data_IF_767325241324
#
_entry.id   IF_767325241324
#
_cell.length_a   1.000
_cell.length_b   1.000
_cell.length_c   1.000
_cell.angle_alpha   90.00
_cell.angle_beta   90.00
_cell.angle_gamma   90.00
#
_symmetry.space_group_name_H-M   'P 1'
#
loop_
_entity.id
_entity.type
_entity.pdbx_description
1 polymer ?
#
# COMPACT_ATOMS: atom_id res chain seq x y z
N UNK A 1 15.27 -5.82 9.03
CA UNK A 1 15.61 -5.98 8.00
C UNK A 1 14.21 -5.42 6.81
N UNK A 2 14.57 -4.71 5.89
CA UNK A 2 13.72 -3.71 5.63
C UNK A 2 12.97 -4.79 4.06
N UNK A 3 13.13 -6.21 3.62
CA UNK A 3 11.87 -6.83 3.32
C UNK A 3 11.58 -8.54 3.95
N UNK A 4 11.07 -9.02 3.08
CA UNK A 4 10.63 -10.33 3.87
C UNK A 4 9.74 -11.11 2.22
N UNK A 5 10.65 -12.16 2.40
CA UNK A 5 9.46 -13.61 1.31
C UNK A 5 8.74 -14.30 1.97
N UNK A 6 7.53 -14.40 1.31
CA UNK A 6 5.94 -14.91 1.95
C UNK A 6 5.60 -15.66 0.91
N UNK A 7 5.82 -17.23 0.75
CA UNK A 7 5.33 -18.26 -0.53
C UNK A 7 5.53 -17.42 -2.10
N UNK A 8 7.00 -17.19 -2.01
CA UNK A 8 7.39 -16.83 -3.44
C UNK A 8 7.66 -15.33 -3.76
N UNK A 9 6.68 -14.25 -3.09
CA UNK A 9 6.78 -12.75 -3.10
C UNK A 9 7.65 -12.04 -2.05
N UNK A 10 8.55 -10.83 -2.78
CA UNK A 10 9.17 -10.55 -1.83
C UNK A 10 8.24 -9.05 -1.81
N UNK A 11 8.32 -8.76 -0.36
CA UNK A 11 7.51 -7.08 0.04
C UNK A 11 9.07 -6.75 0.74
N UNK A 12 9.42 -5.71 0.06
CA UNK A 12 9.97 -4.27 0.32
C UNK A 12 9.72 -3.40 0.97
N UNK A 13 10.25 -2.61 1.60
CA UNK A 13 9.28 -1.38 2.86
C UNK A 13 10.49 -0.25 2.59
N UNK A 14 9.66 0.70 1.62
CA UNK A 14 11.31 1.77 1.52
C UNK A 14 11.10 2.81 2.92
N UNK A 15 9.94 2.76 3.74
CA UNK A 15 9.79 3.67 4.81
C UNK A 15 8.57 4.26 4.21
N UNK A 16 7.58 5.12 5.57
CA UNK A 16 6.18 5.98 5.13
C UNK A 16 5.13 4.59 4.53
N UNK A 17 4.45 4.76 3.11
CA UNK A 17 3.82 3.99 2.46
C UNK A 17 4.35 3.30 1.06
N UNK A 18 5.24 3.34 1.24
CA UNK A 18 6.44 3.34 0.22
C UNK A 18 7.10 2.12 0.36
N UNK A 19 6.29 0.74 -0.84
CA UNK A 19 6.46 -0.41 -1.24
C UNK A 19 6.99 -1.00 -2.58
N UNK A 20 7.87 -1.94 -2.36
CA UNK A 20 8.27 -2.98 -3.89
C UNK A 20 7.29 -4.09 -3.66
N UNK A 21 6.75 -5.03 -4.26
CA UNK A 21 6.13 -6.00 -4.38
C UNK A 21 6.64 -6.56 -5.52
N UNK A 22 7.21 -7.79 -5.69
CA UNK A 22 8.25 -8.48 -6.26
C UNK A 22 8.05 -9.83 -6.27
N UNK A 23 7.06 -10.83 -7.33
CA UNK A 23 6.84 -11.82 -7.48
C UNK A 23 6.08 -12.27 -9.39
N UNK A 24 6.22 -13.51 -9.70
CA UNK A 24 5.68 -13.94 -10.84
C UNK A 24 6.39 -13.05 -11.97
N UNK A 25 7.43 -12.73 -11.75
CA UNK A 25 8.47 -12.21 -12.91
C UNK A 25 8.44 -10.69 -13.03
N UNK A 26 7.32 -10.12 -12.35
CA UNK A 26 6.48 -8.69 -11.61
C UNK A 26 7.35 -7.94 -10.37
N UNK A 27 7.93 -6.38 -11.32
CA UNK A 27 7.82 -5.74 -9.97
C UNK A 27 6.94 -4.93 -9.94
N UNK A 28 6.05 -4.50 -8.49
CA UNK A 28 5.27 -3.55 -8.32
C UNK A 28 5.27 -2.14 -7.58
N UNK A 29 5.94 -1.17 -7.70
CA UNK A 29 5.91 -0.22 -6.98
C UNK A 29 4.34 0.30 -6.44
N UNK A 30 4.73 0.46 -5.25
CA UNK A 30 3.51 1.61 -4.38
C UNK A 30 4.19 2.58 -3.88
N UNK A 31 3.16 3.97 -3.98
CA UNK A 31 4.11 5.27 -3.32
C UNK A 31 5.04 5.29 -2.93
N UNK A 32 6.32 5.62 -4.27
CA UNK A 32 7.51 5.74 -4.06
C UNK A 32 7.93 6.68 -3.80
N UNK A 33 8.62 7.20 -2.47
CA UNK A 33 9.16 7.90 -1.62
C UNK A 33 10.41 8.04 -0.99
N UNK A 34 11.49 9.25 -1.05
CA UNK A 34 12.57 8.65 -0.18
C UNK A 34 13.40 7.78 -0.95
N UNK A 35 13.13 7.36 -2.24
CA UNK A 35 13.82 6.44 -3.00
C UNK A 35 15.49 6.85 -2.74
N UNK A 36 16.33 5.68 -2.63
CA UNK A 36 18.02 6.25 -2.59
C UNK A 36 18.88 5.93 -3.64
N UNK A 37 18.95 5.34 -4.19
CA UNK A 37 20.10 5.10 -5.43
C UNK A 37 19.01 4.90 -6.30
N UNK A 38 18.91 5.36 -7.57
CA UNK A 38 18.42 4.82 -8.95
C UNK A 38 18.17 3.39 -9.03
N UNK A 39 17.29 2.73 -8.97
CA UNK A 39 17.10 1.20 -9.19
C UNK A 39 17.92 0.96 -10.90
N UNK A 40 18.42 -0.30 -10.88
CA UNK A 40 19.08 -0.82 -12.55
C UNK A 40 17.65 -0.90 -13.50
N UNK A 41 17.96 -0.64 -14.58
CA UNK A 41 16.61 -0.69 -15.35
C UNK A 41 16.01 -2.03 -15.22
N UNK A 42 16.20 -3.44 -14.97
CA UNK A 42 15.42 -4.29 -14.33
C UNK A 42 14.78 -4.47 -13.33
N UNK A 43 15.15 -3.47 -12.37
CA UNK A 43 14.99 -3.71 -11.01
C UNK A 43 13.60 -2.32 -10.83
N UNK A 44 13.26 -1.77 -12.03
CA UNK A 44 12.34 -0.61 -12.45
C UNK A 44 11.04 -1.05 -12.78
N UNK A 45 9.98 -0.22 -11.70
CA UNK A 45 8.17 -0.72 -12.05
C UNK A 45 8.20 -1.69 -13.27
N UNK A 46 7.67 -2.57 -13.35
CA UNK A 46 6.80 -2.80 -14.12
C UNK A 46 5.33 -2.23 -14.27
N UNK A 47 5.07 -2.21 -13.15
CA UNK A 47 3.66 -1.10 -12.61
C UNK A 47 3.94 -0.97 -11.48
N UNK A 48 3.15 0.75 -11.72
CA UNK A 48 3.78 1.39 -10.32
C UNK A 48 2.09 2.02 -10.07
N UNK A 49 1.48 1.84 -8.73
CA UNK A 49 0.56 2.34 -8.14
C UNK A 49 0.80 3.49 -7.58
N UNK A 50 -0.56 4.56 -7.49
CA UNK A 50 -0.36 5.63 -6.78
C UNK A 50 -1.55 5.47 -5.56
N UNK A 51 -1.74 5.94 -4.69
CA UNK A 51 -3.03 5.84 -3.46
C UNK A 51 -3.26 7.14 -3.74
N UNK A 52 -3.31 8.38 -3.84
CA UNK A 52 -3.31 9.41 -3.95
C UNK A 52 -2.11 10.74 -3.70
N UNK A 53 -2.37 12.35 -3.52
CA UNK A 53 -1.87 12.88 -4.48
C UNK A 53 -0.73 13.64 -3.55
N UNK A 54 -0.65 13.52 -2.39
CA UNK A 54 0.10 13.92 -1.23
C UNK A 54 1.64 13.61 -1.53
N UNK A 55 2.71 14.38 -1.03
CA UNK A 55 3.78 14.59 -1.71
C UNK A 55 4.62 13.37 -0.83
N UNK A 56 4.23 12.72 -0.09
CA UNK A 56 5.18 11.18 0.55
C UNK A 56 4.48 10.33 0.07
N UNK A 57 3.75 10.18 -1.06
CA UNK A 57 3.09 9.32 -2.05
C UNK A 57 2.98 9.43 -3.45
N UNK A 58 2.80 10.58 -3.85
CA UNK A 58 3.05 11.11 -5.17
C UNK A 58 4.36 11.52 -5.46
N UNK A 59 5.37 11.19 -5.13
CA UNK A 59 7.06 12.18 -5.69
C UNK A 59 7.53 12.61 -6.75
N UNK A 60 6.99 13.12 -7.60
CA UNK A 60 7.51 12.88 -8.92
C UNK A 60 9.04 12.75 -8.85
N UNK A 61 10.03 12.93 -8.29
CA UNK A 61 11.48 12.58 -8.28
C UNK A 61 11.18 11.07 -8.24
N UNK A 62 11.05 10.36 -7.26
CA UNK A 62 10.87 9.00 -7.30
C UNK A 62 10.27 8.23 -7.94
N UNK A 63 8.85 8.52 -8.55
CA UNK A 63 8.77 8.22 -9.71
C UNK A 63 9.59 7.82 -10.66
N UNK A 64 10.03 8.97 -10.72
CA UNK A 64 10.99 9.07 -12.32
C UNK A 64 12.05 8.12 -12.00
N UNK A 65 12.49 7.87 -10.94
CA UNK A 65 14.25 7.03 -10.94
C UNK A 65 13.05 5.30 -10.63
N UNK A 66 11.80 5.40 -10.13
CA UNK A 66 11.51 3.70 -10.68
C UNK A 66 10.80 3.36 -11.67
N UNK A 67 10.28 4.47 -12.28
CA UNK A 67 9.27 4.10 -13.42
C UNK A 67 10.29 4.27 -14.74
N UNK A 68 9.96 3.07 -15.66
CA UNK A 68 10.39 3.22 -17.15
C UNK A 68 9.44 3.50 -18.25
N UNK A 69 9.79 3.33 -19.31
CA UNK A 69 8.83 3.77 -20.33
C UNK A 69 7.37 3.17 -20.77
N UNK A 70 8.15 1.60 -20.08
CA UNK A 70 6.88 0.35 -20.49
C UNK A 70 6.44 0.31 -19.14
N UNK A 71 6.23 1.03 -18.48
CA UNK A 71 5.22 0.94 -16.93
C UNK A 71 4.09 1.08 -16.98
N UNK A 72 3.25 0.03 -16.26
CA UNK A 72 1.67 0.80 -16.40
C UNK A 72 1.24 1.74 -14.93
N UNK A 73 1.32 2.66 -15.20
CA UNK A 73 0.69 3.35 -13.90
C UNK A 73 -0.42 3.48 -14.12
N UNK A 74 -1.11 3.39 -12.27
CA UNK A 74 -2.19 3.42 -12.15
C UNK A 74 -2.86 4.57 -11.12
N UNK A 75 -3.22 5.21 -11.39
CA UNK A 75 -3.30 6.74 -10.88
C UNK A 75 -4.77 6.86 -10.27
N UNK A 76 -5.06 7.50 -9.33
CA UNK A 76 -6.76 8.22 -9.29
C UNK A 76 -6.73 8.90 -9.72
N UNK A 77 -8.50 9.30 -10.51
CA UNK A 77 -8.91 10.31 -10.66
C UNK A 77 -8.93 11.65 -10.37
N UNK A 78 -8.04 11.73 -8.64
CA UNK A 78 -8.09 12.68 -8.14
C UNK A 78 -6.91 13.89 -8.13
N UNK A 79 -5.87 13.00 -8.49
CA UNK A 79 -4.29 13.81 -8.82
C UNK A 79 -4.57 13.83 -9.78
N UNK A 80 -3.83 15.15 -9.65
CA UNK A 80 -3.66 16.22 -10.80
C UNK A 80 -2.51 16.17 -11.67
N UNK A 81 -1.56 15.11 -10.85
CA UNK A 81 -0.27 14.39 -12.06
C UNK A 81 -0.58 13.93 -12.81
N UNK A 82 0.16 14.52 -14.05
CA UNK A 82 -0.08 13.65 -15.49
C UNK A 82 1.21 13.15 -16.05
N UNK A 83 0.96 11.78 -16.64
CA UNK A 83 2.20 11.14 -17.23
C UNK A 83 2.45 10.83 -18.49
N UNK A 84 2.96 10.76 -19.38
CA UNK A 84 3.48 10.24 -19.99
C UNK A 84 3.55 8.78 -20.74
N UNK A 85 3.07 8.01 -21.80
CA UNK A 85 3.28 6.51 -22.02
C UNK A 85 1.67 5.98 -21.29
N UNK A 86 1.74 4.33 -21.00
CA UNK A 86 0.68 3.62 -20.23
C UNK A 86 0.44 4.66 -18.51
N UNK A 87 -0.44 5.33 -18.62
CA UNK A 87 -1.19 5.85 -17.25
C UNK A 87 -2.76 5.93 -17.38
N UNK A 88 -3.08 5.07 -16.28
CA UNK A 88 -4.60 4.76 -16.27
C UNK A 88 -5.20 5.67 -14.98
N UNK A 89 -6.06 6.47 -15.59
CA UNK A 89 -7.02 6.65 -13.88
C UNK A 89 -7.70 5.68 -13.80
N UNK A 90 -7.96 5.80 -11.87
CA UNK A 90 -8.74 4.28 -11.33
C UNK A 90 -9.33 5.05 -10.30
N UNK A 91 -10.72 4.62 -10.14
CA UNK A 91 -11.45 5.08 -8.82
C UNK A 91 -11.62 3.95 -8.12
N UNK A 92 -12.29 4.17 -6.94
CA UNK A 92 -12.83 3.05 -5.97
C UNK A 92 -14.16 2.32 -6.66
N UNK A 93 -13.80 1.08 -6.33
CA UNK A 93 -14.36 -0.07 -7.37
C UNK A 93 -13.86 -0.25 -8.73
N UNK A 94 -13.40 -0.20 -9.49
CA UNK A 94 -12.84 -0.65 -9.84
C UNK A 94 -12.11 -1.62 -10.11
N UNK A 95 -11.68 -3.10 -10.59
CA UNK A 95 -11.67 -3.73 -10.68
C UNK A 95 -11.14 -4.61 -12.11
N UNK A 96 -9.56 -4.46 -12.36
CA UNK A 96 -8.61 -4.80 -13.73
C UNK A 96 -8.06 -6.49 -13.63
N UNK A 97 -9.66 -7.23 -13.56
CA UNK A 97 -9.54 -8.84 -13.93
C UNK A 97 -9.69 -9.11 -15.07
N UNK A 98 -10.17 -10.63 -15.52
CA UNK A 98 -10.97 -11.60 -16.07
C UNK A 98 -10.64 -10.73 -17.79
N UNK A 99 -9.11 -10.79 -18.01
CA UNK A 99 -9.02 -10.06 -19.31
C UNK A 99 -8.48 -8.55 -19.25
N UNK A 100 -8.64 -7.91 -18.23
CA UNK A 100 -8.30 -6.60 -17.82
C UNK A 100 -6.93 -6.38 -16.91
N UNK A 101 -6.64 -7.47 -16.71
CA UNK A 101 -5.06 -7.75 -16.38
C UNK A 101 -4.03 -6.98 -16.43
N UNK A 102 -3.68 -6.22 -15.18
CA UNK A 102 -2.08 -4.91 -15.56
C UNK A 102 -1.05 -6.22 -15.75
N UNK A 103 -0.53 -6.17 -17.45
CA UNK A 103 0.85 -7.01 -17.22
C UNK A 103 0.72 -8.76 -16.29
N UNK A 104 -1.01 -8.73 -16.58
CA UNK A 104 -1.17 -10.23 -15.86
C UNK A 104 -1.17 -10.30 -14.49
N UNK A 105 -0.87 -9.00 -14.21
CA UNK A 105 -1.51 -8.98 -12.28
C UNK A 105 -3.09 -8.50 -12.52
N UNK A 106 -3.67 -9.30 -11.79
CA UNK A 106 -5.04 -8.76 -10.73
C UNK A 106 -5.27 -7.74 -9.97
N UNK A 107 -5.79 -6.39 -10.11
CA UNK A 107 -5.91 -5.53 -9.07
C UNK A 107 -7.04 -4.88 -9.05
N UNK A 108 -8.14 -4.92 -7.54
CA UNK A 108 -8.82 -4.15 -7.23
C UNK A 108 -8.55 -3.07 -6.51
N UNK A 109 -9.29 -1.84 -6.96
CA UNK A 109 -9.07 -0.54 -6.32
C UNK A 109 -10.50 -0.40 -5.39
N UNK A 110 -9.86 -0.08 -4.08
CA UNK A 110 -11.02 0.03 -2.45
C UNK A 110 -10.72 1.54 -2.20
N UNK A 111 -11.80 1.59 -1.74
CA UNK A 111 -12.04 3.35 -0.76
C UNK A 111 -10.29 2.90 0.28
N UNK A 112 -10.05 4.69 0.05
CA UNK A 112 -9.48 4.80 1.10
C UNK A 112 -9.68 6.28 1.76
N UNK A 113 -9.99 5.98 3.20
CA UNK A 113 -10.56 7.65 3.66
C UNK A 113 -10.88 7.84 5.14
N UNK A 114 -10.70 8.58 5.48
CA UNK A 114 -11.31 9.27 6.87
C UNK A 114 -12.53 9.41 7.68
N UNK A 115 -13.16 9.14 8.45
CA UNK A 115 -13.83 9.29 9.10
C UNK A 115 -14.24 10.42 9.21
N UNK A 116 -13.14 11.03 10.55
CA UNK A 116 -13.49 12.20 11.26
C UNK A 116 -12.34 13.16 11.02
N UNK A 117 -11.69 12.93 10.20
CA UNK A 117 -10.18 13.81 10.37
C UNK A 117 -10.32 14.16 8.67
N UNK A 118 -9.46 15.29 8.63
CA UNK A 118 -10.30 16.80 7.21
C UNK A 118 -9.12 15.84 6.27
N UNK A 119 -8.21 15.00 6.34
CA UNK A 119 -6.72 15.01 5.58
C UNK A 119 -7.26 14.09 4.37
N UNK A 120 -7.77 12.88 4.34
CA UNK A 120 -8.17 12.17 3.43
C UNK A 120 -10.05 12.02 3.11
N UNK A 121 -10.31 13.09 2.57
CA UNK A 121 -11.97 12.50 2.13
C UNK A 121 -12.10 11.80 1.12
N UNK A 122 -13.27 11.31 1.47
CA UNK A 122 -13.71 10.00 0.19
C UNK A 122 -13.47 10.00 -0.97
N UNK A 123 -13.13 9.23 -1.98
CA UNK A 123 -12.22 9.93 -3.26
C UNK A 123 -11.10 10.09 -3.22
N UNK A 124 -10.45 11.06 -2.59
CA UNK A 124 -9.48 12.01 -2.50
C UNK A 124 -8.35 10.52 -2.92
N UNK A 125 -8.20 9.50 -2.42
CA UNK A 125 -7.41 8.29 -2.54
C UNK A 125 -7.91 7.19 -2.54
N UNK A 126 -7.10 5.97 -2.75
CA UNK A 126 -7.59 4.30 -2.93
C UNK A 126 -6.53 3.82 -2.14
N UNK A 127 -7.34 2.61 -1.79
CA UNK A 127 -6.50 1.30 -1.82
C UNK A 127 -6.09 0.43 -3.10
N UNK A 128 -5.25 -0.50 -2.64
CA UNK A 128 -5.28 -1.89 -3.33
C UNK A 128 -5.25 -3.52 -3.27
N UNK A 129 -5.83 -4.05 -3.49
CA UNK A 129 -6.01 -5.80 -3.20
C UNK A 129 -5.10 -6.10 -4.64
N UNK A 130 -4.57 -6.34 -4.60
CA UNK A 130 -3.06 -7.04 -5.21
C UNK A 130 -3.39 -8.55 -5.28
N UNK A 131 -3.29 -9.23 -6.47
CA UNK A 131 -2.86 -10.95 -6.53
C UNK A 131 -1.47 -11.00 -6.78
N UNK A 132 -0.77 -11.21 -6.54
CA UNK A 132 0.75 -11.37 -7.18
C UNK A 132 1.51 -13.01 -6.07
N UNK A 133 2.01 -13.84 -6.86
CA UNK A 133 2.33 -15.33 -6.40
C UNK A 133 1.21 -16.19 -5.92
N UNK A 134 0.14 -16.09 -6.56
CA UNK A 134 -1.15 -16.77 -5.17
C UNK A 134 -1.17 -15.88 -4.20
N UNK A 135 -0.91 -14.55 -3.39
CA UNK A 135 -1.53 -14.35 -2.61
C UNK A 135 -2.01 -12.99 -2.78
N UNK A 136 -2.82 -12.60 -1.89
CA UNK A 136 -3.93 -11.67 -2.12
C UNK A 136 -3.01 -10.15 -0.78
N UNK A 137 -2.93 -9.32 -1.44
CA UNK A 137 -2.12 -7.70 -0.71
C UNK A 137 -2.46 -7.08 -0.89
N UNK A 138 -2.79 -6.68 0.44
CA UNK A 138 -3.91 -5.15 0.49
C UNK A 138 -2.99 -4.26 0.96
N UNK A 139 -2.80 -2.79 -0.04
CA UNK A 139 -2.49 -1.73 0.23
C UNK A 139 -3.47 -0.56 1.01
N UNK A 140 -3.22 -0.49 2.64
CA UNK A 140 -4.65 0.60 2.77
C UNK A 140 -4.61 2.38 2.12
N UNK A 141 -3.45 2.30 1.80
CA UNK A 141 -3.35 3.85 1.42
C UNK A 141 -3.50 4.37 2.73
N UNK A 142 -3.75 5.65 2.99
CA UNK A 142 -4.27 6.67 3.78
C UNK A 142 -5.42 6.64 4.17
N UNK A 143 -5.81 6.45 5.67
CA UNK A 143 -7.21 5.66 5.83
C UNK A 143 -7.21 5.80 7.35
N UNK A 144 -8.84 5.91 7.39
CA UNK A 144 -8.53 5.26 9.21
C UNK A 144 -9.44 3.69 9.23
N UNK A 145 -9.36 3.43 10.01
CA UNK A 145 -10.61 1.77 10.01
C UNK A 145 -11.95 2.53 9.83
N UNK A 146 -12.64 1.96 8.51
CA UNK A 146 -13.84 2.13 8.32
C UNK A 146 -14.69 0.78 7.44
N UNK A 147 -16.43 0.98 7.50
CA UNK A 147 -17.02 0.02 7.63
C UNK A 147 -16.90 -1.50 6.31
N UNK A 148 -16.07 -0.89 4.88
CA UNK A 148 -16.33 -1.78 4.07
C UNK A 148 -14.97 -2.67 3.74
N UNK A 149 -14.16 -2.42 5.07
CA UNK A 149 -12.63 -3.31 5.02
C UNK A 149 -12.95 -4.80 5.88
N UNK A 150 -14.79 -4.98 6.21
CA UNK A 150 -15.42 -5.61 6.34
C UNK A 150 -15.32 -7.12 5.48
N UNK A 151 -15.26 -6.05 4.49
CA UNK A 151 -15.54 -6.88 2.92
C UNK A 151 -14.62 -7.35 2.33
N UNK A 152 -13.01 -7.06 2.33
CA UNK A 152 -11.87 -7.23 2.24
C UNK A 152 -11.29 -8.55 2.66
N UNK A 153 -10.94 -9.35 1.60
CA UNK A 153 -10.10 -10.45 1.81
C UNK A 153 -8.56 -9.85 1.23
N UNK A 154 -7.74 -10.64 2.19
CA UNK A 154 -6.43 -10.37 2.13
C UNK A 154 -5.52 -11.71 2.84
N UNK A 155 -3.99 -11.88 2.16
CA UNK A 155 -3.72 -13.22 2.62
C UNK A 155 -2.32 -11.99 3.91
N UNK A 156 -2.18 -10.84 3.35
CA UNK A 156 -1.43 -9.90 3.74
C UNK A 156 -1.95 -8.48 3.59
N UNK A 157 -1.87 -8.16 4.80
CA UNK A 157 -2.26 -6.21 4.94
C UNK A 157 -0.59 -5.79 5.51
N UNK A 158 -1.02 -4.55 4.81
CA UNK A 158 -0.20 -3.18 4.68
C UNK A 158 -0.68 -2.14 5.37
N UNK A 159 -1.14 -1.97 6.50
CA UNK A 159 -1.96 -0.78 7.32
C UNK A 159 -1.41 -0.09 7.75
N UNK A 160 -1.22 1.77 7.43
CA UNK A 160 -0.71 2.41 8.17
C UNK A 160 -0.96 2.92 9.43
N UNK A 161 0.02 3.36 10.74
CA UNK A 161 -0.64 3.29 11.85
C UNK A 161 0.16 4.62 12.45
N UNK A 162 0.17 5.77 11.59
CA UNK A 162 0.55 7.31 12.04
C UNK A 162 -0.08 8.11 13.16
N UNK A 163 -1.42 7.76 13.00
CA UNK A 163 -2.38 8.39 14.19
C UNK A 163 -2.98 9.50 13.23
N UNK A 164 -1.91 10.58 13.52
CA UNK A 164 -2.17 11.60 12.91
C UNK A 164 -3.01 11.94 11.45
N UNK A 165 -2.94 11.60 10.44
CA UNK A 165 -3.32 11.53 9.22
C UNK A 165 -3.98 10.19 8.95
N UNK A 166 -3.85 9.43 9.68
CA UNK A 166 -4.01 7.54 8.92
C UNK A 166 -4.73 6.91 10.46
N UNK A 167 -5.19 6.04 10.37
CA UNK A 167 -5.38 5.12 11.66
C UNK A 167 -3.85 5.21 12.63
N UNK A 168 -4.57 4.93 14.14
CA UNK A 168 -3.54 4.80 15.00
C UNK A 168 -3.53 3.62 15.26
N UNK A 169 -2.77 2.87 16.22
CA UNK A 169 -2.34 1.29 16.25
C UNK A 169 -3.44 0.47 17.05
N UNK A 170 -4.87 0.93 17.30
CA UNK A 170 -5.87 0.49 18.12
C UNK A 170 -6.81 0.49 17.05
N UNK A 171 -6.85 1.41 16.15
CA UNK A 171 -7.75 1.53 14.85
C UNK A 171 -6.71 0.69 14.20
N UNK A 172 -5.98 0.22 13.70
CA UNK A 172 -5.42 -0.23 12.50
C UNK A 172 -5.14 -1.43 13.21
N UNK A 173 -5.23 -1.99 14.73
CA UNK A 173 -5.54 -3.49 14.77
C UNK A 173 -6.78 -4.01 14.97
N UNK A 174 -7.41 -3.13 15.16
CA UNK A 174 -9.26 -3.24 14.77
C UNK A 174 -9.41 -3.62 13.01
N UNK A 175 -9.20 -2.68 12.40
CA UNK A 175 -9.11 -2.87 10.50
C UNK A 175 -8.04 -4.52 10.49
N UNK A 176 -6.72 -5.37 11.33
CA UNK A 176 -6.66 -6.29 10.62
C UNK A 176 -7.16 -7.53 11.99
N UNK A 177 -8.16 -7.32 12.82
CA UNK A 177 -8.57 -8.12 13.48
C UNK A 177 -9.94 -8.65 12.45
N UNK A 178 -10.19 -7.42 11.86
CA UNK A 178 -11.75 -7.59 11.08
C UNK A 178 -11.36 -8.22 9.68
N UNK A 179 -10.34 -7.62 9.15
CA UNK A 179 -9.81 -8.18 7.84
C UNK A 179 -9.05 -9.41 7.74
N UNK A 180 -8.66 -9.84 8.91
CA UNK A 180 -8.28 -11.27 9.41
C UNK A 180 -6.93 -11.90 8.56
N UNK A 181 -6.42 -10.93 8.11
CA UNK A 181 -5.48 -11.94 6.76
C UNK A 181 -3.96 -12.58 8.05
N UNK A 182 -3.03 -13.61 7.38
CA UNK A 182 -2.42 -14.80 7.64
C UNK A 182 -1.18 -13.53 8.66
N UNK A 183 -0.89 -12.67 7.61
CA UNK A 183 0.29 -11.89 7.64
C UNK A 183 -0.25 -10.02 7.77
N UNK A 184 0.23 -9.55 8.83
CA UNK A 184 -0.15 -7.79 8.88
C UNK A 184 1.07 -7.03 9.07
N UNK A 185 1.64 -6.30 7.90
CA UNK A 185 2.81 -5.20 8.17
C UNK A 185 2.57 -3.47 8.38
N UNK A 186 2.61 -3.21 9.71
CA UNK A 186 2.59 -1.55 9.67
C UNK A 186 3.22 -0.99 8.63
N UNK A 187 2.64 0.10 8.56
CA UNK A 187 3.03 0.98 7.52
C UNK A 187 3.49 2.52 8.05
N UNK A 188 3.62 3.89 7.28
CA UNK A 188 3.16 5.20 7.70
C UNK A 188 3.36 5.33 9.13
N UNK A 189 4.48 5.11 9.59
CA UNK A 189 5.15 5.95 10.72
C UNK A 189 6.26 6.13 10.55
N UNK A 190 6.80 6.66 12.00
CA UNK A 190 8.69 6.54 12.20
C UNK A 190 9.18 7.92 11.85
N UNK A 191 8.09 9.04 11.90
CA UNK A 191 8.01 10.78 12.18
C UNK A 191 8.26 10.58 13.38
N UNK A 192 9.07 11.23 14.83
CA UNK A 192 8.98 11.21 16.33
C UNK A 192 7.87 12.80 15.62
N UNK A 193 7.04 12.75 16.19
CA UNK A 193 6.36 14.28 16.42
C UNK A 193 4.69 14.49 15.16
N UNK A 194 4.86 13.51 14.37
CA UNK A 194 4.34 13.93 13.12
C UNK A 194 3.46 12.24 12.80
N UNK A 195 3.88 11.23 12.43
CA UNK A 195 3.87 10.00 12.30
C UNK A 195 4.16 8.81 13.29
N UNK A 196 3.67 9.28 14.43
CA UNK A 196 4.82 8.70 15.74
C UNK A 196 4.23 7.20 16.35
N UNK A 197 3.82 6.31 15.29
CA UNK A 197 3.23 5.13 15.85
C UNK A 197 4.10 3.94 16.34
N UNK A 198 3.93 3.18 16.91
CA UNK A 198 4.73 2.19 18.07
C UNK A 198 4.20 1.13 17.33
N UNK A 199 5.46 0.73 16.37
CA UNK A 199 4.95 -1.06 15.74
C UNK A 199 4.94 -1.96 17.09
N UNK A 200 5.39 -1.99 18.17
CA UNK A 200 5.66 -2.90 18.93
C UNK A 200 4.21 -2.95 19.54
N UNK A 201 3.66 -1.93 20.16
CA UNK A 201 2.49 -1.43 20.51
C UNK A 201 1.11 -1.76 19.73
N UNK A 202 1.41 -1.74 18.43
CA UNK A 202 0.36 -2.52 17.17
C UNK A 202 0.61 -3.91 17.45
N UNK A 203 1.56 -4.77 17.06
CA UNK A 203 1.87 -6.29 17.27
C UNK A 203 1.09 -6.65 18.27
N UNK A 204 1.31 -5.79 19.84
CA UNK A 204 0.95 -6.30 21.07
C UNK A 204 -1.17 -6.33 20.90
N UNK A 205 -1.30 -4.79 20.67
CA UNK A 205 -2.84 -5.34 19.54
C UNK A 205 -3.24 -5.58 19.18
N UNK A 206 -2.79 -6.20 18.24
CA UNK A 206 -3.12 -7.01 16.93
C UNK A 206 -3.42 -8.52 17.57
N UNK A 207 -2.00 -9.31 18.32
CA UNK A 207 -2.07 -10.35 19.01
C UNK A 207 -3.03 -10.44 20.11
N UNK A 208 -4.16 -9.86 20.81
CA UNK A 208 -4.52 -9.62 21.27
C UNK A 208 -6.10 -9.76 21.24
N UNK A 209 -6.37 -8.64 19.71
CA UNK A 209 -7.96 -8.80 19.00
C UNK A 209 -7.71 -10.60 18.22
N UNK A 210 -6.85 -10.76 17.94
CA UNK A 210 -6.43 -12.16 17.12
C UNK A 210 -5.25 -12.69 16.53
N UNK A 211 -4.90 -13.79 17.80
CA UNK A 211 -3.54 -14.22 17.74
C UNK A 211 -3.02 -14.95 17.25
N UNK A 212 -3.86 -15.06 16.14
CA UNK A 212 -3.16 -16.39 14.52
C UNK A 212 -3.07 -15.61 13.42
N UNK A 213 -2.66 -14.10 13.67
CA UNK A 213 -2.68 -13.02 12.55
C UNK A 213 -0.59 -12.50 13.03
N UNK A 214 -0.14 -13.16 12.09
CA UNK A 214 1.62 -13.20 12.53
C UNK A 214 1.86 -11.38 11.79
N UNK A 215 2.27 -10.38 12.90
CA UNK A 215 3.12 -9.17 13.00
C UNK A 215 4.58 -9.26 12.03
N UNK A 216 4.57 -8.78 11.38
CA UNK A 216 5.92 -8.51 10.83
C UNK A 216 6.02 -6.97 10.67
N UNK A 217 7.22 -6.71 11.41
CA UNK A 217 7.87 -5.34 11.25
C UNK A 217 8.72 -5.12 10.56
N UNK A 218 8.75 -4.41 9.52
CA UNK A 218 9.96 -3.94 9.16
C UNK A 218 10.94 -2.80 9.02
N UNK A 219 12.07 -2.68 9.02
CA UNK A 219 13.45 -1.60 9.39
C UNK A 219 13.05 -0.77 8.19
N UNK A 220 13.14 0.45 7.96
CA UNK A 220 13.20 1.21 6.94
C UNK A 220 14.70 1.95 7.31
#
# INVERSE_FOLDING_TARGET
MNDIKIEGVTIQWFGNSGFLLEGDGKKIYIDPYQIGEEPAFDDKADILLITHEHFDHCSPEDIRKVRRSDSTTLIPESCSLEFKGDARRVEEGDILADGLEIKGVRIEVVPAYNLDKPYHPRGLGVGYIIELGGLRIYHAGDCDFFPEMETFSADIALLPIGGTYTMDEEEAASAAAVISPKVVIPMHYGIPGEIDGNPERFKALVHSKNPNINVIILDS
#
